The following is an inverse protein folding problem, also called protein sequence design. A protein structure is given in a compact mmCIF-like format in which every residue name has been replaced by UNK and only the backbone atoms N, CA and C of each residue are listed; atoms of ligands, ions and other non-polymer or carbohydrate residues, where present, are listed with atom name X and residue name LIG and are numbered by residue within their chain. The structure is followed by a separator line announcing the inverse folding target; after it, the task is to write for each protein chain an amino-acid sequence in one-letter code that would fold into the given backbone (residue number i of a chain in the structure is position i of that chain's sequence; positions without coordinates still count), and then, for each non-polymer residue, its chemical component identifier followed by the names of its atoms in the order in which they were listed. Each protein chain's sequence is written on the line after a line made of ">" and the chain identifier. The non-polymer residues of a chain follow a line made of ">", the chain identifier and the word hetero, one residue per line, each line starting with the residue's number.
data_IF_997629990188
#
_entry.id   IF_997629990188
#
_cell.length_a   1.000
_cell.length_b   1.000
_cell.length_c   1.000
_cell.angle_alpha   90.00
_cell.angle_beta   90.00
_cell.angle_gamma   90.00
#
_symmetry.space_group_name_H-M   'P 1'
#
loop_
_entity.id
_entity.type
_entity.pdbx_description
1 polymer ?
#
# COMPACT_ATOMS: atom_id res chain seq x y z
N UNK A 1 -19.61 -3.26 -10.33
CA UNK A 1 -18.84 -4.35 -9.68
C UNK A 1 -18.12 -3.55 -8.66
N UNK A 2 -18.78 -3.55 -7.77
CA UNK A 2 -18.35 -2.89 -6.47
C UNK A 2 -18.30 -4.25 -5.05
N UNK A 3 -17.42 -4.70 -4.25
CA UNK A 3 -16.69 -4.28 -3.48
C UNK A 3 -15.20 -4.39 -3.17
N UNK A 4 -14.25 -3.73 -3.53
CA UNK A 4 -13.26 -3.99 -3.23
C UNK A 4 -13.10 -2.74 -2.02
N UNK A 5 -13.86 -2.29 -0.83
CA UNK A 5 -14.44 -0.85 -1.19
C UNK A 5 -13.09 -0.21 -0.17
N UNK A 6 -12.49 -0.90 0.57
CA UNK A 6 -11.54 0.16 0.95
C UNK A 6 -9.67 -1.12 1.17
N UNK A 7 -9.52 -1.00 -0.22
CA UNK A 7 -8.19 -1.35 -0.41
C UNK A 7 -7.03 -0.71 0.22
N UNK A 8 -6.33 -0.92 1.36
CA UNK A 8 -4.84 -0.11 2.33
C UNK A 8 -4.35 -0.26 1.00
N UNK A 9 -2.91 -0.23 1.16
CA UNK A 9 -1.55 -0.19 0.21
C UNK A 9 -1.66 -0.62 -1.02
N UNK A 10 -1.79 -1.98 -0.63
CA UNK A 10 -1.77 -2.95 -1.17
C UNK A 10 -2.89 -3.99 -2.04
N UNK A 11 -3.12 -4.13 -3.46
CA UNK A 11 -4.56 -5.17 -3.99
C UNK A 11 -4.36 -6.31 -3.07
N UNK A 12 -5.61 -7.27 -3.45
CA UNK A 12 -4.90 -8.55 -2.98
C UNK A 12 -4.23 -9.04 -4.10
N UNK A 13 -4.21 -8.93 -5.30
CA UNK A 13 -3.58 -9.69 -6.37
C UNK A 13 -1.80 -9.21 -6.55
N UNK A 14 -1.58 -8.23 -5.85
CA UNK A 14 -0.72 -7.41 -5.37
C UNK A 14 0.31 -8.63 -4.07
N UNK A 15 -0.90 -8.74 -3.44
CA UNK A 15 -0.29 -9.72 -2.11
C UNK A 15 0.12 -10.97 -2.35
N UNK A 16 -0.52 -11.54 -3.18
CA UNK A 16 -0.76 -12.74 -4.21
C UNK A 16 1.36 -12.88 -4.92
N UNK A 17 1.24 -12.02 -5.37
CA UNK A 17 2.26 -11.87 -6.11
C UNK A 17 3.64 -11.48 -4.98
N UNK A 18 3.63 -10.60 -3.99
CA UNK A 18 4.56 -10.79 -3.07
C UNK A 18 4.61 -12.04 -2.69
N UNK A 19 3.64 -12.85 -1.86
CA UNK A 19 3.64 -14.02 -0.93
C UNK A 19 4.06 -15.12 -2.30
N UNK A 20 4.29 -15.15 -3.44
CA UNK A 20 4.88 -16.34 -4.41
C UNK A 20 3.50 -17.01 -4.86
N UNK A 21 2.22 -16.81 -4.27
CA UNK A 21 1.08 -17.20 -4.55
C UNK A 21 0.49 -17.45 -6.21
N UNK A 22 1.48 -16.26 -6.71
CA UNK A 22 0.93 -16.17 -8.02
C UNK A 22 2.25 -16.65 -9.03
N UNK A 23 1.38 -17.48 -10.12
CA UNK A 23 2.37 -18.02 -10.87
C UNK A 23 2.50 -16.75 -12.22
N UNK A 24 3.82 -16.15 -11.73
CA UNK A 24 3.91 -15.05 -13.02
C UNK A 24 5.74 -14.99 -13.03
N UNK A 25 5.68 -14.18 -14.31
CA UNK A 25 6.89 -14.21 -14.37
C UNK A 25 7.88 -12.99 -13.91
N UNK A 26 9.46 -13.78 -13.63
CA UNK A 26 9.96 -12.28 -12.37
C UNK A 26 9.96 -11.04 -13.35
N UNK A 27 9.86 -11.09 -14.19
CA UNK A 27 9.87 -9.52 -15.09
C UNK A 27 8.71 -8.82 -14.29
N UNK A 28 7.34 -9.64 -14.47
CA UNK A 28 6.25 -9.04 -14.28
C UNK A 28 6.55 -8.91 -12.44
N UNK A 29 7.14 -9.83 -11.68
CA UNK A 29 7.09 -9.64 -10.77
C UNK A 29 7.85 -8.63 -9.50
N UNK A 30 8.31 -8.51 -10.60
CA UNK A 30 9.76 -7.20 -10.55
C UNK A 30 8.93 -5.55 -10.67
N UNK A 31 8.31 -5.92 -11.75
CA UNK A 31 7.34 -4.76 -11.97
C UNK A 31 6.36 -4.54 -11.04
N UNK A 32 5.66 -5.11 -10.84
CA UNK A 32 4.64 -4.87 -9.58
C UNK A 32 5.51 -4.43 -8.24
N UNK A 33 6.62 -5.18 -7.79
CA UNK A 33 7.26 -4.99 -6.58
C UNK A 33 7.77 -2.96 -7.01
N UNK A 34 8.34 -2.43 -8.03
CA UNK A 34 8.80 -1.64 -8.88
C UNK A 34 7.56 -0.36 -8.54
N UNK A 35 6.46 -1.13 -8.62
CA UNK A 35 5.12 -0.28 -8.54
C UNK A 35 4.70 -0.16 -6.91
N UNK A 36 4.59 -1.04 -6.18
CA UNK A 36 4.81 -0.82 -4.81
C UNK A 36 5.62 0.20 -4.44
N UNK A 37 6.69 0.19 -4.63
CA UNK A 37 7.68 1.27 -4.01
C UNK A 37 7.16 2.72 -4.47
N UNK A 38 6.74 2.67 -5.01
CA UNK A 38 5.72 4.05 -6.14
C UNK A 38 4.67 4.22 -4.94
N UNK A 39 4.35 3.58 -4.96
CA UNK A 39 3.18 3.56 -3.64
C UNK A 39 3.33 3.89 -2.29
N UNK A 40 4.17 3.55 -2.06
CA UNK A 40 5.01 3.76 -0.44
C UNK A 40 5.51 5.30 -0.46
N UNK A 41 6.04 6.09 -1.44
CA UNK A 41 6.52 7.39 -1.73
C UNK A 41 5.22 7.99 -1.73
N UNK A 42 4.10 7.52 -2.23
CA UNK A 42 2.99 8.71 -2.61
C UNK A 42 2.19 8.43 -1.07
N UNK A 43 2.65 7.76 -0.37
CA UNK A 43 1.97 7.25 0.96
C UNK A 43 2.48 8.70 2.25
N UNK A 44 4.33 9.04 1.81
CA UNK A 44 4.93 10.19 2.52
C UNK A 44 3.95 11.26 1.64
N UNK A 45 3.48 11.87 0.79
CA UNK A 45 3.09 12.78 0.49
C UNK A 45 1.37 12.81 1.29
N UNK A 46 0.95 11.46 1.11
CA UNK A 46 -0.51 11.22 2.24
C UNK A 46 -0.03 11.61 3.34
N UNK A 47 0.83 11.78 3.83
CA UNK A 47 1.06 11.45 5.03
C UNK A 47 1.39 13.45 5.81
N UNK A 48 2.09 14.02 4.96
CA UNK A 48 1.64 15.48 4.65
C UNK A 48 0.48 15.95 5.30
N UNK A 49 -0.20 15.54 4.06
CA UNK A 49 -2.05 16.25 3.74
C UNK A 49 -2.57 15.98 5.18
N UNK A 50 -2.59 14.83 5.65
CA UNK A 50 -3.46 14.21 6.94
C UNK A 50 -2.57 14.98 8.35
N UNK A 51 -1.19 15.60 8.34
CA UNK A 51 -0.72 16.13 8.89
C UNK A 51 -1.09 17.87 9.06
N UNK A 52 -1.91 18.19 7.65
CA UNK A 52 -2.10 19.66 8.05
C UNK A 52 -3.53 20.12 8.04
N UNK A 53 -3.62 18.73 8.14
CA UNK A 53 -5.74 19.02 7.65
C UNK A 53 -6.22 17.77 8.53
N UNK A 54 -5.94 16.75 9.12
CA UNK A 54 -6.62 15.76 10.24
C UNK A 54 -5.47 14.93 10.62
N UNK A 55 -4.57 15.58 11.39
CA UNK A 55 -4.01 15.11 12.53
C UNK A 55 -4.26 13.77 13.18
N UNK A 56 -5.67 13.59 13.36
CA UNK A 56 -6.64 12.29 14.22
C UNK A 56 -6.27 11.19 13.03
N UNK A 57 -6.29 11.42 11.89
CA UNK A 57 -5.97 10.12 11.03
C UNK A 57 -4.74 9.67 10.98
N UNK A 58 -4.09 10.90 10.76
CA UNK A 58 -1.97 10.04 10.63
C UNK A 58 -2.08 9.67 12.09
N UNK A 59 -2.85 9.62 13.32
CA UNK A 59 -2.22 9.44 14.68
C UNK A 59 -2.36 7.38 14.04
N UNK A 60 -3.68 7.66 13.69
CA UNK A 60 -4.23 6.56 12.75
C UNK A 60 -3.41 5.13 12.33
N UNK A 61 -2.94 6.04 11.42
CA UNK A 61 -1.84 5.30 10.14
C UNK A 61 -0.85 5.10 11.26
N UNK A 62 0.05 6.24 12.04
CA UNK A 62 0.98 5.89 12.83
C UNK A 62 0.64 4.24 13.45
N UNK A 63 -0.29 4.32 14.23
CA UNK A 63 -0.65 3.31 15.23
C UNK A 63 -0.18 2.01 14.61
N UNK A 64 -0.84 1.71 13.08
CA UNK A 64 -0.85 0.54 12.60
C UNK A 64 0.37 -0.21 11.88
N UNK A 65 1.37 1.05 10.94
CA UNK A 65 2.28 0.74 10.60
C UNK A 65 3.65 0.92 11.64
N UNK A 66 3.64 1.44 12.72
CA UNK A 66 4.82 1.55 13.87
C UNK A 66 4.59 0.33 14.91
N UNK A 67 3.46 -0.35 14.92
CA UNK A 67 3.24 -1.57 15.63
C UNK A 67 4.21 -2.82 15.74
N UNK A 68 4.99 -2.92 14.69
CA UNK A 68 6.02 -3.91 14.55
C UNK A 68 7.44 -3.62 14.53
#
# INVERSE_FOLDING_TARGET
>A
MADNQYRGLLTEREREILRGEADVSDNYRYRVVSRIRTKIENVDEDVDILAENHEDLLEELREVVCKN
#
